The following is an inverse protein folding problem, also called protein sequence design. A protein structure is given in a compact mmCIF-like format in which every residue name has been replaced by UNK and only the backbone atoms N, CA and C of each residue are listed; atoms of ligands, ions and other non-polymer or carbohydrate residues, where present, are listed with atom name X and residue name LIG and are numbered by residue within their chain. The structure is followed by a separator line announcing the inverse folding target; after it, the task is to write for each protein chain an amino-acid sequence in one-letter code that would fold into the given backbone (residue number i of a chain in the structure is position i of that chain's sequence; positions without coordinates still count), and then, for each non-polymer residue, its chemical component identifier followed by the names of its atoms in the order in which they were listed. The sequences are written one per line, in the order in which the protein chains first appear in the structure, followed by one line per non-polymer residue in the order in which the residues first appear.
data_IF_996300453119
#
_entry.id   IF_996300453119
#
_cell.length_a   1.000
_cell.length_b   1.000
_cell.length_c   1.000
_cell.angle_alpha   90.00
_cell.angle_beta   90.00
_cell.angle_gamma   90.00
#
_symmetry.space_group_name_H-M   'P 1'
#
loop_
_entity.id
_entity.type
_entity.pdbx_description
1 polymer ?
#
# COMPACT_ATOMS: atom_id res chain seq x y z
N UNK A 1 -12.85 -9.31 12.17
CA UNK A 1 -11.03 -8.77 11.79
C UNK A 1 -11.34 -7.32 11.69
N UNK A 2 -10.36 -6.75 11.69
CA UNK A 2 -9.97 -5.59 11.91
C UNK A 2 -9.04 -5.24 10.45
N UNK A 3 -10.20 -5.19 9.29
CA UNK A 3 -9.53 -4.79 7.72
C UNK A 3 -8.64 -3.61 7.64
N UNK A 4 -8.64 -2.50 8.35
CA UNK A 4 -8.65 -1.23 8.70
C UNK A 4 -7.07 -1.65 8.84
N UNK A 5 -6.08 -2.13 9.44
CA UNK A 5 -4.82 -2.83 9.86
C UNK A 5 -3.67 -3.18 8.63
N UNK A 6 -4.18 -3.73 7.76
CA UNK A 6 -3.22 -4.09 6.48
C UNK A 6 -3.16 -2.74 6.10
N UNK A 7 -4.00 -1.46 6.00
CA UNK A 7 -3.94 -0.42 4.78
C UNK A 7 -3.18 0.72 5.39
N UNK A 8 -3.18 0.54 6.99
CA UNK A 8 -2.42 1.37 7.61
C UNK A 8 -0.93 1.10 7.83
N UNK A 9 -0.54 0.06 7.49
CA UNK A 9 0.69 -0.59 7.66
C UNK A 9 1.10 -0.21 6.26
N UNK A 10 0.27 -0.55 5.06
CA UNK A 10 1.01 -0.04 3.74
C UNK A 10 0.86 1.44 3.85
N UNK A 11 0.27 2.28 4.48
CA UNK A 11 0.44 3.86 4.55
C UNK A 11 1.93 4.31 5.47
N UNK A 12 1.90 3.54 6.46
CA UNK A 12 3.04 4.01 7.24
C UNK A 12 4.47 4.09 6.37
N UNK A 13 4.32 2.40 5.52
CA UNK A 13 5.38 2.12 5.11
C UNK A 13 5.68 2.82 3.60
N UNK A 14 4.72 3.60 2.61
CA UNK A 14 4.07 4.51 2.31
C UNK A 14 5.17 5.99 2.54
N UNK A 15 4.70 6.33 3.80
CA UNK A 15 5.39 7.78 4.60
C UNK A 15 6.60 7.62 4.48
N UNK A 16 7.21 6.17 4.62
CA UNK A 16 8.68 6.04 5.10
C UNK A 16 9.57 6.40 4.15
N UNK A 17 8.96 5.35 3.07
CA UNK A 17 9.52 5.63 1.63
C UNK A 17 9.65 6.95 0.90
N UNK A 18 8.66 7.91 1.12
CA UNK A 18 8.03 8.93 0.55
C UNK A 18 9.04 10.25 1.36
N UNK A 19 9.74 9.94 2.58
CA UNK A 19 10.98 10.74 3.43
C UNK A 19 11.68 10.77 3.03
N UNK A 20 11.94 9.30 2.79
CA UNK A 20 13.78 8.71 2.47
C UNK A 20 14.19 8.96 0.62
N UNK A 21 12.86 9.34 -0.07
CA UNK A 21 12.48 9.82 -1.37
C UNK A 21 12.98 11.21 -1.99
N UNK A 22 12.28 12.21 -0.50
CA UNK A 22 12.09 13.77 -0.46
C UNK A 22 13.25 14.37 -1.01
N UNK A 23 12.86 14.72 -2.25
CA UNK A 23 14.09 15.65 -2.87
C UNK A 23 15.28 14.90 -3.78
N UNK A 24 14.44 13.38 -3.80
CA UNK A 24 15.53 12.84 -4.72
C UNK A 24 14.58 11.90 -5.64
N UNK A 25 13.86 12.32 -5.93
CA UNK A 25 12.38 11.49 -7.49
C UNK A 25 11.35 12.96 -7.93
N UNK A 26 11.20 12.80 -8.96
CA UNK A 26 10.66 14.37 -9.70
C UNK A 26 9.29 14.34 -8.17
N UNK A 27 8.74 15.31 -8.79
CA UNK A 27 8.41 15.88 -7.72
C UNK A 27 6.49 15.42 -8.02
N UNK A 28 6.51 15.12 -8.81
CA UNK A 28 5.29 14.02 -9.21
C UNK A 28 5.19 12.90 -8.88
N UNK A 29 6.13 12.19 -8.60
CA UNK A 29 6.58 11.03 -7.67
C UNK A 29 6.08 10.90 -6.26
N UNK A 30 6.19 12.02 -5.74
CA UNK A 30 6.18 12.63 -4.44
C UNK A 30 4.66 12.96 -4.26
N UNK A 31 4.24 13.75 -5.14
CA UNK A 31 2.68 13.71 -5.15
C UNK A 31 2.12 12.82 -5.38
N UNK A 32 2.25 12.12 -6.09
CA UNK A 32 1.42 10.55 -6.08
C UNK A 32 1.36 9.52 -4.72
N UNK A 33 2.56 9.62 -4.22
CA UNK A 33 2.69 8.76 -3.04
C UNK A 33 1.92 9.80 -2.10
N UNK A 34 1.73 10.83 -2.01
CA UNK A 34 1.07 12.04 -0.69
C UNK A 34 -0.73 11.66 -1.04
N UNK A 35 -1.09 11.32 -2.22
CA UNK A 35 -2.41 10.75 -2.65
C UNK A 35 -2.77 9.58 -2.09
N UNK A 36 -1.77 8.38 -2.65
CA UNK A 36 -2.57 7.62 -2.26
C UNK A 36 -2.23 7.00 -0.68
N UNK A 37 -1.61 7.86 0.34
CA UNK A 37 -1.08 8.18 1.87
C UNK A 37 -2.50 8.52 2.11
N UNK A 38 -3.03 9.78 1.61
CA UNK A 38 -4.28 9.95 1.92
C UNK A 38 -5.98 9.31 2.00
N UNK A 39 -5.94 8.37 0.15
CA UNK A 39 -6.67 7.84 -0.19
C UNK A 39 -6.93 6.81 0.52
N UNK A 40 -6.03 5.74 0.96
CA UNK A 40 -5.87 4.48 1.90
C UNK A 40 -6.33 4.79 3.40
N UNK A 41 -5.50 6.14 3.84
CA UNK A 41 -6.06 6.19 5.43
C UNK A 41 -7.32 6.74 5.60
N UNK A 42 -8.11 7.44 4.34
CA UNK A 42 -9.47 7.74 4.21
C UNK A 42 -10.00 6.73 4.17
N UNK A 43 -9.43 5.63 3.32
CA UNK A 43 -10.72 4.26 3.50
C UNK A 43 -10.58 3.16 4.76
N UNK A 44 -9.11 3.33 5.34
CA UNK A 44 -8.89 2.48 6.51
C UNK A 44 -10.17 3.18 7.71
N UNK A 45 -10.53 4.76 7.73
CA UNK A 45 -10.63 5.55 8.63
C UNK A 45 -12.24 4.83 8.26
N UNK A 46 -12.92 4.85 7.19
CA UNK A 46 -14.42 4.28 6.58
C UNK A 46 -14.36 2.98 6.89
N UNK A 47 -13.47 2.18 6.82
CA UNK A 47 -13.63 0.69 7.28
C UNK A 47 -13.78 0.62 9.06
N UNK A 48 -12.97 1.55 9.59
CA UNK A 48 -12.59 1.27 10.75
C UNK A 48 -14.59 1.86 11.34
N UNK A 49 -14.78 3.05 10.46
CA UNK A 49 -16.39 3.57 11.03
C UNK A 49 -17.29 2.55 10.48
N UNK A 50 -16.87 1.46 10.50
CA UNK A 50 -18.24 0.09 9.20
C UNK A 50 -18.85 0.62 8.46
N UNK A 51 -18.49 1.96 7.60
CA UNK A 51 -19.43 2.55 6.74
C UNK A 51 -19.59 1.24 5.83
N UNK A 52 -20.69 1.10 5.27
CA UNK A 52 -20.86 0.05 4.38
C UNK A 52 -20.28 0.38 3.08
N UNK A 53 -19.75 -0.78 2.90
CA UNK A 53 -18.76 -1.17 1.04
C UNK A 53 -17.56 -0.30 1.52
N UNK A 54 -17.00 -0.29 2.72
CA UNK A 54 -15.87 0.49 3.01
C UNK A 54 -15.08 -1.10 2.53
N UNK A 55 -15.06 -2.02 2.91
CA UNK A 55 -14.61 -3.15 3.01
C UNK A 55 -14.07 -3.98 1.37
N UNK A 56 -15.15 -3.06 0.82
CA UNK A 56 -15.16 -3.73 -0.82
C UNK A 56 -14.04 -2.90 -1.18
N UNK A 57 -13.91 -1.36 -1.29
CA UNK A 57 -13.67 -0.10 -1.52
C UNK A 57 -11.90 -0.77 -1.41
N UNK A 58 -11.43 -1.06 0.16
CA UNK A 58 -10.00 -1.85 0.21
C UNK A 58 -9.94 -2.70 -0.36
N UNK A 59 -10.61 -3.37 -0.87
CA UNK A 59 -10.29 -4.33 -1.68
C UNK A 59 -9.73 -4.26 -2.92
N UNK A 60 -10.59 -3.41 -3.79
CA UNK A 60 -10.13 -2.63 -4.95
C UNK A 60 -9.32 -1.94 -4.94
N UNK A 61 -9.09 -1.28 -3.67
CA UNK A 61 -7.78 -0.38 -3.81
C UNK A 61 -6.33 -1.68 -3.67
N UNK A 62 -6.19 -2.45 -2.69
CA UNK A 62 -5.53 -3.56 -2.93
C UNK A 62 -4.93 -3.76 -4.19
N UNK A 63 -6.05 -4.17 -4.83
CA UNK A 63 -5.71 -5.05 -5.89
C UNK A 63 -5.15 -3.61 -7.25
N UNK A 64 -5.46 -2.68 -7.06
CA UNK A 64 -5.17 -1.27 -7.81
C UNK A 64 -3.89 -1.29 -7.39
N UNK A 65 -3.06 -1.32 -6.45
CA UNK A 65 -1.98 -1.23 -5.76
C UNK A 65 -0.82 -2.10 -6.19
N UNK A 66 -1.60 -4.16 -6.40
CA UNK A 66 -0.75 -4.49 -6.70
C UNK A 66 -0.85 -4.74 -8.46
N UNK A 67 -1.19 -4.04 -8.41
CA UNK A 67 -1.29 -4.31 -10.61
C UNK A 67 -0.78 -3.04 -10.98
N UNK A 68 -0.49 -1.23 -10.03
CA UNK A 68 -0.18 -0.31 -10.47
C UNK A 68 1.34 -0.58 -10.30
N UNK A 69 1.43 -0.63 -9.02
CA UNK A 69 3.03 -1.11 -8.66
C UNK A 69 3.73 -2.09 -9.41
N UNK A 70 2.84 -3.24 -10.31
CA UNK A 70 3.44 -3.98 -11.08
C UNK A 70 3.89 -3.99 -12.72
N UNK A 71 3.43 -2.86 -13.03
CA UNK A 71 3.37 -1.97 -14.31
C UNK A 71 4.05 -1.19 -14.24
N UNK A 72 4.81 -0.15 -12.94
CA UNK A 72 5.28 1.01 -13.20
C UNK A 72 6.46 0.63 -13.78
N UNK A 73 7.22 1.55 -14.46
CA UNK A 73 8.43 1.18 -15.05
C UNK A 73 9.46 1.56 -14.24
N UNK A 74 8.77 3.07 -13.04
CA UNK A 74 10.22 3.27 -12.43
C UNK A 74 10.20 1.82 -10.89
N UNK A 75 9.19 1.07 -10.64
CA UNK A 75 9.08 0.16 -9.43
C UNK A 75 10.41 -0.28 -10.23
N UNK A 76 9.71 -1.44 -11.14
CA UNK A 76 10.55 -2.04 -12.16
C UNK A 76 12.28 -1.67 -11.69
N UNK A 77 12.79 -0.87 -12.23
CA UNK A 77 14.36 -0.01 -12.45
C UNK A 77 14.69 -0.02 -11.01
N UNK A 78 13.66 0.63 -9.98
CA UNK A 78 14.47 0.33 -8.45
C UNK A 78 14.72 -0.95 -8.15
N UNK A 79 13.83 -1.92 -8.26
CA UNK A 79 13.88 -3.70 -7.62
C UNK A 79 14.87 -3.78 -8.93
N UNK A 80 15.86 -3.74 -9.92
CA UNK A 80 16.77 -4.29 -10.63
C UNK A 80 18.08 -3.86 -9.67
N UNK A 81 18.06 -2.67 -9.14
CA UNK A 81 19.16 -1.89 -8.47
C UNK A 81 19.59 -2.49 -6.55
N UNK A 82 18.55 -3.56 -6.64
CA UNK A 82 18.30 -3.82 -5.13
C UNK A 82 19.70 -4.85 -4.69
N UNK A 83 19.82 -4.34 -3.85
CA UNK A 83 21.33 -4.92 -3.04
C UNK A 83 22.19 -4.18 -3.60
N UNK A 84 22.55 -3.21 -4.84
CA UNK A 84 23.38 -2.23 -5.00
C UNK A 84 23.95 -1.48 -3.90
N UNK A 85 23.01 -0.93 -3.11
CA UNK A 85 23.63 -0.19 -1.66
C UNK A 85 22.10 -0.38 -0.46
N UNK A 86 22.79 -0.01 0.51
CA UNK A 86 22.06 -0.38 1.59
C UNK A 86 20.72 0.31 1.87
N UNK A 87 21.11 1.79 1.09
CA UNK A 87 19.49 2.91 1.17
C UNK A 87 19.05 2.25 -0.23
N UNK A 88 18.80 1.53 -1.37
CA UNK A 88 18.45 1.14 -2.17
C UNK A 88 17.36 -0.27 -1.84
N UNK A 89 17.78 -1.37 -0.84
CA UNK A 89 17.56 -2.08 -0.98
C UNK A 89 16.36 -1.84 0.82
N UNK A 90 16.80 -1.00 1.19
CA UNK A 90 15.50 -0.35 2.05
C UNK A 90 14.23 -0.13 1.45
N UNK A 91 14.39 0.82 0.77
CA UNK A 91 13.16 1.79 -0.40
C UNK A 91 12.47 0.47 -1.30
N UNK A 92 13.52 -0.90 -1.30
CA UNK A 92 12.58 -1.85 -1.89
C UNK A 92 11.96 -2.66 -1.16
N UNK A 93 12.76 -3.10 -0.28
CA UNK A 93 11.61 -3.63 1.12
C UNK A 93 10.50 -2.70 1.58
N UNK A 94 10.50 -1.36 1.71
CA UNK A 94 9.44 -0.77 2.19
C UNK A 94 8.56 -0.18 1.03
N UNK A 95 8.59 -0.26 -0.40
CA UNK A 95 8.17 -0.44 -1.53
C UNK A 95 6.97 -1.98 -1.16
N UNK A 96 8.06 -3.44 -1.63
CA UNK A 96 7.31 -4.95 -1.28
C UNK A 96 6.37 -4.54 -0.39
N UNK A 97 6.96 -4.04 1.32
CA UNK A 97 5.68 -3.71 1.90
C UNK A 97 4.46 -3.13 1.70
N UNK A 98 4.71 -1.84 1.46
CA UNK A 98 3.25 -1.05 1.17
C UNK A 98 2.64 -1.50 -0.32
N UNK A 99 3.34 -1.99 -1.38
CA UNK A 99 2.30 -2.39 -2.65
C UNK A 99 2.02 -3.74 -3.04
N UNK A 100 2.61 -4.87 -1.96
CA UNK A 100 2.12 -6.31 -1.92
C UNK A 100 1.64 -6.92 -1.04
N UNK A 101 2.96 -7.16 0.40
CA UNK A 101 2.79 -7.81 1.59
C UNK A 101 1.28 -6.93 2.18
N UNK A 102 1.18 -6.01 2.86
CA UNK A 102 0.17 -5.43 3.31
C UNK A 102 -0.89 -5.59 2.25
N UNK A 103 -1.65 -5.05 0.68
CA UNK A 103 -2.65 -5.58 0.00
C UNK A 103 -2.91 -6.73 -0.14
N UNK A 104 -1.75 -8.08 0.07
CA UNK A 104 -2.33 -9.19 -0.15
C UNK A 104 -2.92 -9.73 1.15
N UNK A 105 -2.25 -8.97 2.13
CA UNK A 105 -2.67 -9.54 3.69
C UNK A 105 -4.09 -9.22 3.90
N UNK A 106 -4.81 -7.86 3.37
CA UNK A 106 -5.87 -7.18 3.10
C UNK A 106 -6.94 -7.66 2.24
N UNK A 107 -6.58 -8.63 1.40
CA UNK A 107 -7.24 -9.22 0.47
C UNK A 107 -7.29 -10.70 0.88
N UNK A 108 -6.45 -11.46 1.48
CA UNK A 108 -6.66 -12.57 2.37
C UNK A 108 -7.64 -12.33 3.86
N UNK A 109 -7.63 -11.58 4.26
CA UNK A 109 -8.48 -11.26 5.32
C UNK A 109 -10.08 -10.79 4.85
N UNK A 110 -9.97 -10.20 3.84
CA UNK A 110 -11.45 -9.79 3.73
C UNK A 110 -12.23 -11.19 3.20
N UNK A 111 -11.28 -11.75 1.90
CA UNK A 111 -11.84 -13.64 1.17
C UNK A 111 -12.29 -13.89 2.52
N UNK A 112 -11.58 -13.96 3.89
CA UNK A 112 -11.95 -14.95 5.55
C UNK A 112 -13.20 -14.46 5.60
N UNK A 113 -13.13 -13.19 5.81
CA UNK A 113 -14.38 -12.40 6.32
C UNK A 113 -15.23 -12.70 5.44
N UNK A 114 -15.52 -12.87 4.29
CA UNK A 114 -16.59 -12.72 3.35
C UNK A 114 -16.91 -14.55 3.42
N UNK A 115 -16.21 -15.45 3.92
CA UNK A 115 -16.61 -16.86 4.11
C UNK A 115 -17.08 -17.32 5.12
N UNK A 116 -16.69 -16.65 6.27
CA UNK A 116 -17.14 -17.11 7.71
C UNK A 116 -17.86 -15.44 7.90
N UNK A 117 -18.69 -15.19 7.46
CA UNK A 117 -19.37 -13.94 8.23
C UNK A 117 -20.31 -14.44 9.86
N UNK A 118 -19.16 -14.22 10.54
CA UNK A 118 -19.24 -14.20 11.81
C UNK A 118 -20.94 -13.10 12.21
N UNK A 119 -21.95 -14.03 12.55
CA UNK A 119 -23.57 -13.81 12.54
C UNK A 119 -23.23 -12.72 13.77
#
# INVERSE_FOLDING_TARGET
MKLYFPILASDVTIILGTILLLNKVPFLITVGSIVDILLLTIVAYLIYKGVKYSDILGFVLSIIQILGNSTDPVHLRALNEFGTTLYLSVLDILMVLSFYVFPLTYIIMFLIKRKNPVT
#
